data_IF_289009033229
#
_entry.id   IF_289009033229
#
_cell.length_a   1.000
_cell.length_b   1.000
_cell.length_c   1.000
_cell.angle_alpha   90.00
_cell.angle_beta   90.00
_cell.angle_gamma   90.00
#
_symmetry.space_group_name_H-M   'P 1'
#
loop_
_entity.id
_entity.type
_entity.pdbx_description
1 polymer ?
#
# COMPACT_ATOMS: atom_id res chain seq x y z
N UNK A 1 -7.02 33.61 18.45
CA UNK A 1 -5.89 32.18 18.72
C UNK A 1 -6.59 31.45 17.66
N UNK A 2 -5.02 30.79 17.14
CA UNK A 2 -5.13 29.94 15.84
C UNK A 2 -5.94 28.51 16.40
N UNK A 3 -6.14 28.21 14.89
CA UNK A 3 -7.38 26.80 14.91
C UNK A 3 -6.07 25.73 15.05
N UNK A 4 -5.20 25.82 15.75
CA UNK A 4 -4.25 24.87 16.12
C UNK A 4 -4.68 23.53 16.65
N UNK A 5 -5.39 22.98 17.02
CA UNK A 5 -6.07 21.84 17.69
C UNK A 5 -6.71 21.21 16.08
N UNK A 6 -7.65 22.10 15.73
CA UNK A 6 -8.49 21.54 14.20
C UNK A 6 -7.83 21.46 13.18
N UNK A 7 -6.55 22.23 13.19
CA UNK A 7 -5.56 22.15 11.67
C UNK A 7 -4.54 20.46 12.26
N UNK A 8 -4.66 20.50 13.78
CA UNK A 8 -3.79 18.83 14.26
C UNK A 8 -5.16 17.82 14.14
N UNK A 9 -5.92 17.90 14.23
CA UNK A 9 -6.84 16.48 14.30
C UNK A 9 -7.50 16.57 12.55
N UNK A 10 -7.66 17.62 11.58
CA UNK A 10 -7.36 17.42 10.04
C UNK A 10 -6.62 16.67 9.54
N UNK A 11 -5.14 17.08 9.86
CA UNK A 11 -4.25 16.39 9.60
C UNK A 11 -4.10 14.70 10.32
N UNK A 12 -4.68 14.45 11.44
CA UNK A 12 -4.83 13.23 11.56
C UNK A 12 -5.93 12.54 10.66
N UNK A 13 -6.61 12.79 10.67
CA UNK A 13 -7.80 12.16 9.96
C UNK A 13 -7.22 11.94 8.31
N UNK A 14 -6.60 13.15 7.46
CA UNK A 14 -6.29 12.71 6.10
C UNK A 14 -5.18 11.75 6.49
N UNK A 15 -3.95 11.43 7.51
CA UNK A 15 -2.81 10.73 7.54
C UNK A 15 -3.65 9.09 7.33
N UNK A 16 -4.52 8.91 8.64
CA UNK A 16 -5.42 7.70 8.39
C UNK A 16 -5.86 7.13 7.30
N UNK A 17 -6.89 8.16 6.17
CA UNK A 17 -7.50 8.17 5.24
C UNK A 17 -6.01 7.93 4.00
N UNK A 18 -5.22 8.18 3.62
CA UNK A 18 -4.01 7.73 3.32
C UNK A 18 -3.17 6.46 3.45
N UNK A 19 -3.32 6.23 4.55
CA UNK A 19 -2.93 4.91 4.99
C UNK A 19 -3.68 3.45 4.51
N UNK A 20 -4.62 4.24 5.18
CA UNK A 20 -5.58 3.20 4.65
C UNK A 20 -5.64 2.62 2.81
N UNK A 21 -5.90 3.70 2.07
CA UNK A 21 -5.42 3.72 0.77
C UNK A 21 -3.77 2.85 0.06
N UNK A 22 -3.17 3.40 0.85
CA UNK A 22 -2.07 2.71 1.20
C UNK A 22 -1.65 1.20 0.80
N UNK A 23 -2.64 0.48 2.15
CA UNK A 23 -2.86 -0.27 2.90
C UNK A 23 -3.83 -1.43 1.86
N UNK A 24 -4.36 -0.62 1.01
CA UNK A 24 -5.88 -1.36 0.16
C UNK A 24 -4.64 -1.72 -1.01
N UNK A 25 -4.29 -0.29 -1.50
CA UNK A 25 -3.23 -0.65 -2.57
C UNK A 25 -2.39 -1.90 -2.47
N UNK A 26 -1.67 -1.72 -1.23
CA UNK A 26 -0.68 -2.96 -1.11
C UNK A 26 -1.62 -4.60 -0.98
N UNK A 27 -2.25 -4.62 -0.37
CA UNK A 27 -3.20 -6.07 -0.44
C UNK A 27 -3.99 -6.46 -1.70
N UNK A 28 -4.55 -5.55 -2.92
CA UNK A 28 -4.38 -5.39 -4.05
C UNK A 28 -3.25 -5.92 -4.88
N UNK A 29 -2.34 -5.11 -4.85
CA UNK A 29 -0.90 -5.51 -5.53
C UNK A 29 -0.75 -7.37 -5.46
N UNK A 30 -0.85 -7.44 -3.77
CA UNK A 30 -0.42 -8.51 -3.25
C UNK A 30 -1.09 -9.87 -3.73
N UNK A 31 -2.70 -9.74 -4.00
CA UNK A 31 -3.62 -10.71 -4.56
C UNK A 31 -3.20 -10.86 -5.91
N UNK A 32 -2.90 -9.56 -6.70
CA UNK A 32 -2.33 -9.57 -8.34
C UNK A 32 -1.83 -10.45 -8.71
N UNK A 33 -0.39 -10.35 -7.23
CA UNK A 33 1.04 -11.20 -7.55
C UNK A 33 0.53 -12.41 -7.67
N UNK A 34 -0.42 -13.06 -6.49
CA UNK A 34 -0.77 -14.43 -6.11
C UNK A 34 -1.29 -15.03 -7.18
N UNK A 35 -2.25 -14.26 -7.54
CA UNK A 35 -2.79 -14.63 -8.95
C UNK A 35 -2.04 -15.43 -10.51
N UNK A 36 -0.84 -14.30 -10.71
CA UNK A 36 -0.14 -14.32 -11.30
C UNK A 36 0.43 -15.35 -11.48
N UNK A 37 1.11 -15.80 -10.32
CA UNK A 37 2.00 -16.59 -10.27
C UNK A 37 1.29 -18.01 -10.22
N UNK A 38 -0.08 -18.02 -9.37
CA UNK A 38 -0.99 -19.09 -10.00
C UNK A 38 -0.97 -19.56 -11.23
N UNK A 39 -1.73 -18.56 -12.06
CA UNK A 39 -1.89 -18.90 -13.61
C UNK A 39 -0.88 -19.91 -14.14
N UNK A 40 0.43 -19.50 -14.43
CA UNK A 40 1.41 -20.05 -14.93
C UNK A 40 1.57 -21.57 -14.44
N UNK A 41 1.10 -21.64 -13.02
CA UNK A 41 1.23 -23.14 -12.25
C UNK A 41 -0.12 -24.02 -13.01
N UNK A 42 -0.98 -23.64 -13.42
CA UNK A 42 -2.47 -23.84 -13.29
C UNK A 42 -2.63 -24.01 -15.05
N UNK A 43 -2.22 -23.14 -15.75
CA UNK A 43 -2.06 -23.32 -17.27
C UNK A 43 -1.34 -24.20 -17.77
N UNK A 44 0.17 -24.11 -16.90
CA UNK A 44 1.35 -25.06 -17.63
C UNK A 44 1.92 -24.09 -18.08
N UNK A 45 1.36 -22.76 -18.46
CA UNK A 45 2.12 -21.72 -19.67
C UNK A 45 3.30 -21.03 -19.13
N UNK A 46 4.45 -20.53 -19.83
CA UNK A 46 5.46 -20.20 -19.16
C UNK A 46 5.16 -18.68 -17.93
N UNK A 47 5.36 -18.77 -17.08
CA UNK A 47 5.30 -17.75 -15.51
C UNK A 47 5.61 -16.33 -16.26
N UNK A 48 4.74 -15.81 -15.97
CA UNK A 48 4.88 -14.56 -16.55
C UNK A 48 5.41 -13.58 -15.81
N UNK A 49 6.81 -13.72 -15.58
CA UNK A 49 7.95 -13.25 -14.90
C UNK A 49 7.74 -11.42 -14.68
N UNK A 50 7.33 -11.01 -16.11
CA UNK A 50 7.17 -9.13 -16.21
C UNK A 50 6.31 -8.97 -14.95
N UNK A 51 4.97 -9.34 -15.16
CA UNK A 51 3.83 -9.43 -14.40
C UNK A 51 3.84 -8.93 -13.18
N UNK A 52 4.80 -10.39 -12.79
CA UNK A 52 5.30 -10.86 -11.40
C UNK A 52 6.01 -9.09 -10.63
N UNK A 53 7.17 -9.12 -11.50
CA UNK A 53 8.05 -7.97 -11.03
C UNK A 53 6.79 -6.83 -11.09
N UNK A 54 6.14 -6.18 -11.96
CA UNK A 54 4.68 -5.28 -11.66
C UNK A 54 4.46 -5.19 -10.81
N UNK A 55 3.61 -6.59 -10.21
CA UNK A 55 2.62 -6.39 -9.32
C UNK A 55 3.52 -6.49 -7.80
N UNK A 56 5.16 -7.20 -7.45
CA UNK A 56 5.94 -7.07 -6.34
C UNK A 56 6.34 -5.37 -6.12
N UNK A 57 6.67 -4.64 -7.32
CA UNK A 57 7.06 -3.62 -7.17
C UNK A 57 6.18 -2.42 -6.49
N UNK A 58 4.86 -2.50 -7.22
CA UNK A 58 4.06 -1.58 -7.36
C UNK A 58 3.22 -2.47 -5.32
N UNK A 59 3.81 -3.38 -5.04
CA UNK A 59 3.61 -3.97 -3.20
C UNK A 59 4.57 -3.38 -2.69
N UNK A 60 5.76 -2.81 -3.05
CA UNK A 60 6.61 -2.65 -2.14
C UNK A 60 6.57 -1.34 -1.95
N UNK A 61 6.67 -0.61 -2.80
CA UNK A 61 5.95 0.90 -3.22
C UNK A 61 4.64 1.34 -2.21
N UNK A 62 3.67 0.03 -2.17
CA UNK A 62 2.66 0.70 -1.58
C UNK A 62 2.53 0.38 0.08
N UNK A 63 3.49 -0.45 0.49
CA UNK A 63 3.52 -0.96 1.55
C UNK A 63 4.86 -0.14 2.01
N UNK A 64 5.86 0.51 1.91
CA UNK A 64 6.93 1.12 2.17
C UNK A 64 5.87 2.86 2.30
N UNK A 65 4.86 3.59 1.56
CA UNK A 65 4.10 4.34 1.54
C UNK A 65 3.55 4.26 3.08
N UNK A 66 2.60 3.04 2.67
CA UNK A 66 1.72 2.17 4.17
C UNK A 66 2.56 2.53 5.55
N UNK A 67 3.95 2.20 5.64
CA UNK A 67 4.80 2.35 6.69
C UNK A 67 5.36 3.60 6.83
N UNK A 68 5.54 4.18 5.56
CA UNK A 68 6.04 6.09 5.66
C UNK A 68 5.21 6.66 6.56
N UNK A 69 3.36 6.38 6.65
CA UNK A 69 2.51 7.16 6.91
C UNK A 69 1.98 6.88 8.23
N UNK A 70 2.46 5.30 8.35
CA UNK A 70 2.18 4.60 9.75
C UNK A 70 3.35 5.43 11.01
N UNK A 71 4.52 5.30 10.85
CA UNK A 71 5.75 5.94 11.59
C UNK A 71 5.60 7.28 11.92
N UNK A 72 5.28 8.69 11.00
CA UNK A 72 4.51 9.50 10.56
C UNK A 72 3.45 10.07 11.37
N UNK A 73 2.41 9.35 11.59
CA UNK A 73 2.00 9.22 12.55
C UNK A 73 1.71 8.87 13.90
N UNK A 74 2.65 7.83 14.33
CA UNK A 74 3.20 7.84 15.37
C UNK A 74 4.30 8.53 16.27
N UNK A 75 5.28 9.17 15.85
CA UNK A 75 6.32 10.72 15.61
C UNK A 75 5.29 11.84 16.38
N UNK A 76 3.91 11.57 16.00
CA UNK A 76 3.25 13.19 16.35
C UNK A 76 2.20 13.19 16.91
N UNK A 77 2.50 11.69 17.99
CA UNK A 77 1.75 11.30 19.45
C UNK A 77 2.72 11.34 20.69
#
# INVERSE_FOLDING_TARGET
MSNSRFDRLAGVRYNRRLRGVCLAASAISLFLLIVTALDGMVTGGPVKLDWILIFGIAFIISFAFAAYYHMRFLSRE
#
